data_IF_857024101001
#
_entry.id   IF_857024101001
#
_cell.length_a   1.000
_cell.length_b   1.000
_cell.length_c   1.000
_cell.angle_alpha   90.00
_cell.angle_beta   90.00
_cell.angle_gamma   90.00
#
_symmetry.space_group_name_H-M   'P 1'
#
loop_
_entity.id
_entity.type
_entity.pdbx_description
1 polymer ?
#
# COMPACT_ATOMS: atom_id res chain seq x y z
N UNK A 1 29.32 -29.97 -47.50
CA UNK A 1 28.66 -29.65 -46.87
C UNK A 1 28.37 -29.01 -46.23
N UNK A 2 27.27 -28.65 -45.92
CA UNK A 2 27.28 -28.29 -45.22
C UNK A 2 27.16 -28.33 -44.12
N UNK A 3 26.90 -27.28 -43.46
CA UNK A 3 26.81 -26.97 -42.70
C UNK A 3 25.99 -26.56 -42.59
N UNK A 4 25.47 -26.69 -41.90
CA UNK A 4 24.86 -26.02 -41.41
C UNK A 4 24.93 -25.81 -40.29
N UNK A 5 24.65 -25.28 -40.45
CA UNK A 5 24.57 -24.32 -40.26
C UNK A 5 23.51 -24.31 -38.17
N UNK A 6 23.96 -24.52 -37.51
CA UNK A 6 23.57 -24.59 -36.77
C UNK A 6 23.40 -23.45 -35.96
N UNK A 7 22.17 -22.92 -35.92
CA UNK A 7 22.22 -21.99 -35.48
C UNK A 7 21.28 -21.99 -34.65
N UNK A 8 22.06 -22.35 -33.35
CA UNK A 8 21.18 -22.48 -32.07
C UNK A 8 20.85 -20.82 -32.10
N UNK A 9 19.71 -20.73 -32.42
CA UNK A 9 19.02 -19.60 -31.63
C UNK A 9 19.18 -19.26 -30.38
N UNK A 10 20.31 -19.18 -30.04
CA UNK A 10 20.11 -18.45 -28.44
C UNK A 10 19.09 -18.00 -28.40
N UNK A 11 17.55 -18.17 -28.15
CA UNK A 11 16.67 -17.45 -27.55
C UNK A 11 17.25 -17.40 -26.07
N UNK A 12 17.91 -16.53 -25.98
CA UNK A 12 17.60 -15.52 -24.38
C UNK A 12 16.67 -14.98 -23.92
N UNK A 13 15.70 -15.81 -23.25
CA UNK A 13 15.03 -15.81 -22.89
C UNK A 13 15.46 -14.71 -21.57
N UNK A 14 15.74 -13.62 -21.90
CA UNK A 14 15.50 -12.35 -20.65
C UNK A 14 14.10 -12.42 -20.04
N UNK A 15 13.59 -13.47 -18.93
CA UNK A 15 12.72 -13.43 -17.89
C UNK A 15 13.47 -12.26 -17.49
N UNK A 16 12.98 -11.24 -18.06
CA UNK A 16 12.74 -10.03 -16.89
C UNK A 16 12.19 -10.45 -15.86
N UNK A 17 12.66 -10.46 -14.81
CA UNK A 17 12.21 -10.71 -13.94
C UNK A 17 11.89 -9.17 -13.22
N UNK A 18 11.13 -8.74 -13.73
CA UNK A 18 10.40 -7.17 -13.13
C UNK A 18 10.15 -7.42 -11.82
N UNK A 19 10.97 -7.14 -11.18
CA UNK A 19 11.07 -6.57 -10.00
C UNK A 19 9.71 -6.18 -10.09
N UNK A 20 8.39 -6.48 -9.76
CA UNK A 20 7.13 -6.06 -10.69
C UNK A 20 6.70 -4.94 -9.50
N UNK A 21 6.52 -3.56 -9.93
CA UNK A 21 5.74 -2.83 -8.94
C UNK A 21 4.35 -3.56 -8.85
N UNK A 22 4.04 -3.85 -8.10
CA UNK A 22 2.87 -3.88 -7.41
C UNK A 22 1.63 -3.09 -7.40
N UNK A 23 0.80 -2.87 -7.84
CA UNK A 23 -0.23 -1.89 -7.42
C UNK A 23 -1.41 -2.24 -6.85
N UNK A 24 -1.78 -1.80 -5.82
CA UNK A 24 -2.57 -2.08 -5.21
C UNK A 24 -3.63 -1.58 -4.42
N UNK A 25 -4.67 -1.39 -3.87
CA UNK A 25 -5.88 -0.71 -3.66
C UNK A 25 -6.70 -1.11 -2.38
N UNK A 26 -6.59 -0.84 -1.43
CA UNK A 26 -6.84 -1.13 -0.17
C UNK A 26 -8.50 -0.18 1.12
N UNK A 27 -8.73 -0.49 1.41
CA UNK A 27 -9.63 0.60 2.34
C UNK A 27 -8.83 1.20 3.69
N UNK A 28 -8.69 2.03 4.05
CA UNK A 28 -8.57 3.22 5.09
C UNK A 28 -9.39 4.00 5.52
N UNK A 29 -9.78 3.97 6.54
CA UNK A 29 -10.73 5.10 7.20
C UNK A 29 -10.13 6.10 7.81
N UNK A 30 -10.63 6.82 7.43
CA UNK A 30 -9.67 8.49 7.56
C UNK A 30 -10.85 9.60 7.46
N UNK A 31 -10.92 10.93 7.45
CA UNK A 31 -11.57 11.93 7.62
C UNK A 31 -11.40 12.83 6.41
N UNK A 32 -10.10 13.77 6.64
CA UNK A 32 -9.61 14.85 5.89
C UNK A 32 -8.21 14.56 5.60
N UNK A 33 -7.99 16.43 5.25
CA UNK A 33 -6.94 15.92 4.32
C UNK A 33 -5.86 15.87 4.71
N UNK A 34 -6.06 16.00 6.29
CA UNK A 34 -4.81 15.92 7.41
C UNK A 34 -4.60 14.37 7.37
N UNK A 35 -5.67 13.75 7.59
CA UNK A 35 -5.74 12.20 7.53
C UNK A 35 -4.92 11.44 5.95
N UNK A 36 -5.14 12.05 5.49
CA UNK A 36 -4.54 12.14 3.53
C UNK A 36 -3.24 12.06 4.14
N UNK A 37 -2.62 12.99 4.30
CA UNK A 37 -1.28 13.27 4.89
C UNK A 37 -0.65 12.30 5.91
N UNK A 38 -1.23 11.67 6.42
CA UNK A 38 -0.84 10.90 7.45
C UNK A 38 -0.93 9.44 6.79
N UNK A 39 -1.34 9.52 6.09
CA UNK A 39 -1.68 7.91 5.97
C UNK A 39 -1.12 7.63 4.66
N UNK A 40 -0.75 8.68 4.17
CA UNK A 40 0.08 8.64 2.96
C UNK A 40 1.50 8.26 3.33
N UNK A 41 2.02 9.01 3.92
CA UNK A 41 3.61 8.77 4.52
C UNK A 41 3.62 8.00 5.24
N UNK A 42 2.40 7.21 6.21
CA UNK A 42 2.80 6.00 6.83
C UNK A 42 3.06 4.92 5.80
N UNK A 43 2.74 5.18 4.54
CA UNK A 43 2.85 4.04 4.00
C UNK A 43 3.94 4.02 2.62
N UNK A 44 4.27 5.43 2.69
CA UNK A 44 5.28 5.68 1.86
C UNK A 44 6.83 5.24 3.24
N UNK A 45 6.87 5.60 4.13
CA UNK A 45 7.74 5.12 5.35
C UNK A 45 7.80 3.37 5.56
N UNK A 46 6.58 2.93 5.16
CA UNK A 46 6.65 1.31 5.03
C UNK A 46 6.63 0.78 4.06
N UNK A 47 7.82 1.99 2.82
CA UNK A 47 8.48 0.94 1.85
C UNK A 47 7.90 1.35 0.59
N UNK A 48 6.32 1.61 0.44
CA UNK A 48 5.68 2.23 -1.26
C UNK A 48 6.39 3.35 -1.46
N UNK A 49 6.36 2.90 -2.78
CA UNK A 49 6.84 3.91 -3.73
C UNK A 49 5.75 5.23 -4.15
N UNK A 50 4.64 5.03 -4.17
CA UNK A 50 3.70 5.61 -4.06
C UNK A 50 2.47 5.75 -3.53
N UNK A 51 1.82 6.73 -2.83
CA UNK A 51 0.37 6.30 -1.93
C UNK A 51 -0.36 7.68 -2.64
N UNK A 52 -1.85 7.39 -2.31
CA UNK A 52 -2.60 8.40 -2.80
C UNK A 52 -4.05 7.68 -1.99
N UNK A 53 -4.59 8.38 -1.20
CA UNK A 53 -5.63 8.28 -0.22
C UNK A 53 -6.95 9.03 -1.00
N UNK A 54 -7.73 8.01 -1.40
CA UNK A 54 -8.93 9.38 -1.41
C UNK A 54 -9.55 9.45 -0.18
N UNK A 55 -10.16 10.89 -0.25
CA UNK A 55 -11.17 10.97 1.12
C UNK A 55 -12.81 10.88 1.04
N UNK A 56 -12.82 10.50 -0.06
CA UNK A 56 -14.04 10.32 -0.07
C UNK A 56 -14.09 8.58 -0.40
N UNK A 57 -13.83 7.89 -1.30
CA UNK A 57 -14.24 6.12 -1.18
C UNK A 57 -13.14 5.64 -0.17
N UNK A 58 -12.56 6.00 0.35
CA UNK A 58 -11.72 5.69 1.83
C UNK A 58 -10.49 4.88 0.82
N UNK A 59 -9.86 4.80 -0.37
CA UNK A 59 -9.28 3.96 -1.31
C UNK A 59 -8.10 4.19 -1.00
N UNK A 60 -7.05 3.35 -0.68
CA UNK A 60 -5.75 3.98 -0.72
C UNK A 60 -5.37 3.23 -1.80
N UNK A 61 -4.73 3.91 -2.88
CA UNK A 61 -3.66 3.51 -3.84
C UNK A 61 -2.31 3.70 -3.64
N UNK A 62 -1.75 2.18 -3.44
CA UNK A 62 -0.33 2.25 -3.25
C UNK A 62 0.55 1.08 -4.28
N UNK A 63 1.70 1.74 -4.53
CA UNK A 63 2.26 1.27 -5.54
C UNK A 63 3.79 0.67 -4.86
N UNK A 64 4.13 -0.12 -4.89
CA UNK A 64 5.48 -1.04 -3.94
C UNK A 64 5.91 -1.74 -4.73
N UNK A 65 7.37 -1.89 -4.59
CA UNK A 65 8.26 -3.45 -5.04
C UNK A 65 7.93 -4.69 -4.06
N UNK A 66 7.57 -5.68 -4.53
CA UNK A 66 7.73 -6.82 -3.36
C UNK A 66 8.93 -6.82 -2.60
N UNK A 67 9.96 -6.88 -3.32
CA UNK A 67 11.22 -6.85 -2.85
C UNK A 67 11.35 -5.95 -1.58
N UNK A 68 10.59 -4.82 -1.48
CA UNK A 68 10.95 -4.10 -0.52
C UNK A 68 9.67 -3.84 1.09
N UNK A 69 8.61 -4.43 0.50
CA UNK A 69 7.78 -4.08 1.08
C UNK A 69 6.29 -5.25 1.09
N UNK A 70 4.91 -5.32 1.63
CA UNK A 70 3.90 -6.04 1.21
C UNK A 70 3.05 -5.17 1.83
N UNK A 71 1.78 -5.62 1.51
CA UNK A 71 0.57 -4.76 2.17
C UNK A 71 0.29 -5.06 3.57
N UNK A 72 0.85 -5.84 3.80
CA UNK A 72 0.47 -5.95 5.83
C UNK A 72 1.85 -5.33 5.98
N UNK A 73 2.89 -5.21 5.69
CA UNK A 73 3.31 -4.09 6.88
C UNK A 73 3.18 -2.65 6.45
N UNK A 74 2.54 -2.59 5.16
CA UNK A 74 2.48 -0.93 4.60
C UNK A 74 0.99 -0.84 6.02
N UNK A 75 0.06 -1.51 5.44
CA UNK A 75 -1.16 -1.62 6.41
C UNK A 75 -0.91 -1.53 7.73
N UNK A 76 0.22 -2.28 8.28
CA UNK A 76 0.67 -2.41 9.95
C UNK A 76 1.00 -1.14 10.34
N UNK A 77 1.90 0.07 9.25
CA UNK A 77 2.47 1.11 9.78
C UNK A 77 1.54 2.56 9.66
N UNK A 78 0.21 1.93 8.48
CA UNK A 78 -1.00 2.95 8.89
C UNK A 78 -1.39 2.77 9.90
N UNK A 79 -1.97 1.40 10.02
CA UNK A 79 -2.51 1.62 11.59
C UNK A 79 -1.77 1.93 12.70
N UNK A 80 -0.75 1.81 13.41
CA UNK A 80 -0.17 2.43 13.95
C UNK A 80 0.66 3.75 14.15
N UNK A 81 -0.27 4.33 13.02
CA UNK A 81 -0.14 5.82 12.66
C UNK A 81 -1.71 6.29 13.67
N UNK A 82 -2.54 5.29 13.91
CA UNK A 82 -3.77 5.30 13.86
C UNK A 82 -5.75 5.52 13.17
N UNK A 83 -4.95 4.81 12.24
CA UNK A 83 -5.92 4.80 10.96
C UNK A 83 -6.23 3.02 10.93
N UNK A 84 -7.26 2.79 11.03
CA UNK A 84 -7.68 1.51 10.65
C UNK A 84 -7.77 1.55 9.02
N UNK A 85 -7.38 0.17 8.99
CA UNK A 85 -7.37 -0.47 7.46
C UNK A 85 -7.67 -1.49 7.11
N UNK A 86 -8.14 -2.17 6.11
CA UNK A 86 -9.14 -3.48 5.80
C UNK A 86 -9.18 -4.34 6.57
N UNK A 87 -7.35 -4.68 6.65
CA UNK A 87 -7.15 -5.61 7.84
C UNK A 87 -6.43 -5.96 8.91
N UNK A 88 -6.01 -4.63 9.12
CA UNK A 88 -5.66 -4.34 10.25
C UNK A 88 -6.15 -2.96 10.96
N UNK A 89 -6.71 -3.06 12.29
CA UNK A 89 -7.23 -2.17 12.79
C UNK A 89 -5.93 -1.19 14.07
N UNK A 90 -6.36 -0.30 13.81
CA UNK A 90 -5.49 0.37 15.28
C UNK A 90 -5.74 0.51 16.33
N UNK A 91 -4.76 0.67 17.42
CA UNK A 91 -4.93 0.26 18.47
C UNK A 91 -5.93 1.47 19.18
N UNK A 92 -6.83 1.54 20.08
CA UNK A 92 -7.23 2.68 20.44
C UNK A 92 -6.43 3.45 21.18
N UNK A 93 -5.23 3.53 21.83
CA UNK A 93 -4.04 4.09 21.82
C UNK A 93 -3.80 5.15 20.88
N UNK A 94 -3.14 4.30 20.00
CA UNK A 94 -3.09 4.90 18.53
C UNK A 94 -4.08 6.09 17.67
N UNK A 95 -5.63 5.82 17.55
CA UNK A 95 -6.06 6.06 17.59
C UNK A 95 -6.56 7.53 18.23
N UNK A 96 -6.35 7.41 19.63
CA UNK A 96 -6.65 8.40 20.25
C UNK A 96 -5.49 9.49 20.62
N UNK A 97 -4.75 8.97 20.00
CA UNK A 97 -3.54 10.45 20.05
C UNK A 97 -3.76 10.95 18.62
N UNK A 98 -4.68 10.35 17.81
CA UNK A 98 -4.92 11.59 16.47
C UNK A 98 -5.71 12.98 17.04
N UNK A 99 -5.36 14.07 16.16
CA UNK A 99 -5.28 14.86 16.30
C UNK A 99 -7.25 15.05 16.52
N UNK A 100 -8.06 15.53 16.74
CA UNK A 100 -9.82 15.59 16.88
C UNK A 100 -10.26 15.70 15.70
N UNK A 101 -9.61 16.26 14.58
CA UNK A 101 -9.91 16.74 13.63
C UNK A 101 -9.51 15.07 12.79
N UNK A 102 -8.68 14.40 12.94
CA UNK A 102 -8.63 13.32 12.37
C UNK A 102 -9.30 11.99 13.36
N UNK A 103 -10.07 12.12 14.18
CA UNK A 103 -10.46 11.02 14.72
C UNK A 103 -11.95 10.52 14.08
N UNK A 104 -11.97 9.95 12.78
CA UNK A 104 -12.45 9.58 12.09
C UNK A 104 -13.79 8.29 12.52
N UNK A 105 -14.91 8.54 11.75
CA UNK A 105 -15.84 7.21 12.60
C UNK A 105 -14.86 5.91 12.32
N UNK A 106 -14.66 5.11 13.31
CA UNK A 106 -14.30 4.00 12.81
C UNK A 106 -14.73 2.76 12.68
N UNK A 107 -13.50 1.91 11.94
CA UNK A 107 -14.19 0.43 11.33
C UNK A 107 -15.25 -0.09 12.30
N UNK A 108 -16.48 -0.33 11.38
CA UNK A 108 -17.22 -1.19 12.10
C UNK A 108 -18.44 -0.11 12.75
N UNK A 109 -17.98 1.08 13.09
CA UNK A 109 -18.89 2.56 14.12
C UNK A 109 -19.79 2.78 12.76
N UNK A 110 -19.65 2.75 11.88
CA UNK A 110 -19.99 3.06 10.78
C UNK A 110 -21.19 2.66 10.35
N UNK A 111 -21.64 1.11 11.01
CA UNK A 111 -23.04 0.52 10.94
C UNK A 111 -23.65 1.01 12.01
N UNK A 112 -24.67 1.55 11.38
CA UNK A 112 -25.61 1.84 11.89
C UNK A 112 -26.86 2.15 11.60
#
# INVERSE_FOLDING_TARGET
>A
MKYIGLFTALTLFFSVNSFAQKTEEIKVWGNCGMCKKTIEAAAIKAGAKTANWNKDSKVLNVEFKEKKTDMQKIQQAIANAGYDTQDIAATAEAYGNLAECCQYPRKGAEKK
#
